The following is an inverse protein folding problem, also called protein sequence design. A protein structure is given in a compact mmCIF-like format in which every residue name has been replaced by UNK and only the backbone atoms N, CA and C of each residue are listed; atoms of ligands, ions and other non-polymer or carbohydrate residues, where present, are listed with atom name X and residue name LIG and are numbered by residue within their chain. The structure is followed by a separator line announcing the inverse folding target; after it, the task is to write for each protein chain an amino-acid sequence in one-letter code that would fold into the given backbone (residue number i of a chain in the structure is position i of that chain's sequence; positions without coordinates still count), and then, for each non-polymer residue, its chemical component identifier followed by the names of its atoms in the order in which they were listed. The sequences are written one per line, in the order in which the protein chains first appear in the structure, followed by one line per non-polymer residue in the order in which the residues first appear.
data_IF_952365614263
#
_entry.id   IF_952365614263
#
_cell.length_a   1.000
_cell.length_b   1.000
_cell.length_c   1.000
_cell.angle_alpha   90.00
_cell.angle_beta   90.00
_cell.angle_gamma   90.00
#
_symmetry.space_group_name_H-M   'P 1'
#
loop_
_entity.id
_entity.type
_entity.pdbx_description
1 polymer ?
#
# COMPACT_ATOMS: atom_id res chain seq x y z
N UNK A 1 0.46 69.49 -15.05
CA UNK A 1 -0.70 68.28 -15.49
C UNK A 1 -0.04 67.36 -14.99
N UNK A 2 -0.34 66.50 -14.22
CA UNK A 2 -0.18 65.54 -13.82
C UNK A 2 -1.12 64.28 -13.41
N UNK A 3 -1.19 63.51 -14.28
CA UNK A 3 -2.41 62.77 -14.78
C UNK A 3 -2.07 60.74 -14.12
N UNK A 4 -2.61 61.18 -12.65
CA UNK A 4 -2.54 60.00 -12.10
C UNK A 4 -3.29 58.37 -12.69
N UNK A 5 -2.82 57.81 -13.08
CA UNK A 5 -3.18 56.76 -13.85
C UNK A 5 -3.74 55.58 -12.82
N UNK A 6 -5.07 55.31 -12.41
CA UNK A 6 -6.08 54.25 -11.60
C UNK A 6 -5.58 53.11 -11.52
N UNK A 7 -4.56 52.48 -11.13
CA UNK A 7 -4.55 51.00 -11.32
C UNK A 7 -5.34 49.89 -11.14
N UNK A 8 -5.97 49.73 -12.27
CA UNK A 8 -7.63 48.52 -11.81
C UNK A 8 -6.79 47.22 -11.13
N UNK A 9 -7.31 47.18 -9.78
CA UNK A 9 -6.71 45.75 -9.52
C UNK A 9 -8.17 44.68 -9.73
N UNK A 10 -7.14 44.01 -10.53
CA UNK A 10 -8.05 42.69 -11.00
C UNK A 10 -8.08 41.75 -9.73
N UNK A 11 -9.76 41.79 -9.70
CA UNK A 11 -10.60 40.99 -8.52
C UNK A 11 -10.28 39.23 -9.10
N UNK A 12 -9.33 39.13 -7.42
CA UNK A 12 -9.10 37.66 -7.47
C UNK A 12 -10.16 36.55 -7.54
N UNK A 13 -10.38 36.00 -8.84
CA UNK A 13 -11.14 34.89 -8.59
C UNK A 13 -11.13 33.88 -7.41
N UNK A 14 -11.94 33.33 -6.67
CA UNK A 14 -12.06 32.15 -6.04
C UNK A 14 -12.05 31.46 -6.18
N UNK A 15 -11.02 30.43 -5.99
CA UNK A 15 -10.41 29.05 -6.52
C UNK A 15 -10.87 27.96 -5.46
N UNK A 16 -12.09 27.10 -5.83
CA UNK A 16 -11.90 25.51 -4.81
C UNK A 16 -11.25 24.99 -4.62
N UNK A 17 -10.52 24.57 -3.39
CA UNK A 17 -9.83 23.17 -3.42
C UNK A 17 -10.27 22.09 -4.29
N UNK A 18 -9.42 21.37 -4.99
CA UNK A 18 -9.44 20.03 -5.39
C UNK A 18 -9.60 19.04 -4.80
N UNK A 19 -10.29 18.08 -4.67
CA UNK A 19 -10.00 16.82 -3.75
C UNK A 19 -8.30 16.22 -3.64
N UNK A 20 -7.80 16.42 -5.25
CA UNK A 20 -6.84 15.72 -5.40
C UNK A 20 -5.69 16.92 -4.32
N UNK A 21 -6.26 17.85 -4.46
CA UNK A 21 -4.90 18.63 -3.85
C UNK A 21 -5.33 19.21 -2.21
N UNK A 22 -6.38 18.93 -1.72
CA UNK A 22 -6.50 18.25 -0.65
C UNK A 22 -5.71 17.01 -0.03
N UNK A 23 -5.60 16.15 -0.44
CA UNK A 23 -4.70 15.16 -0.46
C UNK A 23 -3.29 15.22 -0.37
N UNK A 24 -3.06 15.93 -1.99
CA UNK A 24 -1.45 16.40 -1.84
C UNK A 24 -0.96 16.96 -1.12
N UNK A 25 -1.70 18.23 -0.51
CA UNK A 25 -1.35 18.98 0.46
C UNK A 25 -1.43 18.51 2.49
N UNK A 26 -2.48 17.58 2.56
CA UNK A 26 -2.17 16.91 3.78
C UNK A 26 -1.10 15.79 3.62
N UNK A 27 -0.64 15.28 2.25
CA UNK A 27 0.52 14.62 2.58
C UNK A 27 1.78 15.15 2.61
N UNK A 28 1.46 16.24 2.23
CA UNK A 28 2.88 17.29 2.00
C UNK A 28 2.94 17.84 3.70
N UNK A 29 2.10 18.47 4.40
CA UNK A 29 1.74 18.60 5.72
C UNK A 29 2.67 17.41 6.94
N UNK A 30 2.33 16.25 6.19
CA UNK A 30 2.88 14.84 7.16
C UNK A 30 3.76 15.13 6.88
N UNK A 31 4.37 15.29 5.70
CA UNK A 31 5.84 14.53 5.27
C UNK A 31 7.27 15.70 5.86
N UNK A 32 6.59 16.88 6.46
CA UNK A 32 7.55 17.73 7.04
C UNK A 32 7.43 17.41 8.51
N UNK A 33 9.50 18.41 8.56
CA UNK A 33 10.52 17.73 9.38
C UNK A 33 9.78 17.76 10.81
N UNK A 34 9.85 16.77 11.39
CA UNK A 34 9.20 16.53 13.00
C UNK A 34 9.94 17.96 13.80
N UNK A 35 11.09 18.25 13.95
CA UNK A 35 11.89 18.92 14.08
C UNK A 35 11.20 20.54 14.51
N UNK A 36 10.41 21.14 12.84
CA UNK A 36 9.75 21.95 13.02
C UNK A 36 8.12 22.77 13.32
N UNK A 37 8.29 23.82 14.23
CA UNK A 37 6.65 24.06 14.65
C UNK A 37 6.12 24.32 12.58
N UNK A 38 4.89 23.65 13.13
CA UNK A 38 4.30 24.22 11.83
C UNK A 38 3.39 25.13 12.14
N UNK A 39 2.87 26.30 11.40
CA UNK A 39 1.85 27.11 11.47
C UNK A 39 0.51 27.42 9.97
N UNK A 40 -0.13 27.73 10.86
CA UNK A 40 -1.48 27.96 9.51
C UNK A 40 -0.43 29.27 8.21
N UNK A 41 -0.10 29.84 9.05
CA UNK A 41 0.35 31.11 7.48
C UNK A 41 1.88 29.80 6.92
N UNK A 42 2.46 29.06 7.48
CA UNK A 42 3.64 28.45 7.01
C UNK A 42 2.71 27.46 6.07
N UNK A 43 1.76 27.04 6.38
CA UNK A 43 0.62 25.61 5.59
C UNK A 43 -0.02 26.50 4.05
N UNK A 44 -0.15 28.23 4.28
CA UNK A 44 -0.95 28.93 3.37
C UNK A 44 0.59 29.30 2.31
N UNK A 45 1.40 29.78 3.03
CA UNK A 45 2.83 29.72 2.31
C UNK A 45 3.02 28.07 1.71
N UNK A 46 2.94 27.35 1.79
CA UNK A 46 3.53 26.29 1.29
C UNK A 46 2.53 25.85 -0.04
N UNK A 47 0.88 26.06 0.18
CA UNK A 47 0.21 25.84 -0.86
C UNK A 47 0.03 26.90 -1.70
N UNK A 48 0.52 27.89 -1.39
CA UNK A 48 0.84 28.87 -2.34
C UNK A 48 2.18 28.55 -3.15
N UNK A 49 2.84 28.00 -2.94
CA UNK A 49 4.53 27.35 -3.52
C UNK A 49 3.75 25.97 -4.48
N UNK A 50 3.44 25.57 -3.70
CA UNK A 50 3.00 24.44 -4.77
C UNK A 50 1.76 24.81 -5.81
N UNK A 51 0.86 25.58 -5.65
CA UNK A 51 -0.67 25.30 -6.76
C UNK A 51 -0.46 27.24 -6.87
N UNK A 52 0.35 27.58 -6.88
CA UNK A 52 0.58 29.00 -7.63
C UNK A 52 -1.02 30.00 -6.92
N UNK A 53 -1.63 29.44 -5.91
CA UNK A 53 -2.80 29.77 -4.95
C UNK A 53 -2.74 29.93 -4.13
N UNK A 54 -3.65 31.32 -3.32
CA UNK A 54 -3.30 31.31 -2.00
C UNK A 54 -4.93 31.18 -1.15
N UNK A 55 -4.81 30.40 -0.66
CA UNK A 55 -6.43 30.09 -0.20
C UNK A 55 -6.23 30.92 1.51
N UNK A 56 -7.09 30.99 1.96
CA UNK A 56 -7.47 31.41 2.93
C UNK A 56 -7.36 29.95 4.51
N UNK A 57 -6.68 30.34 5.75
CA UNK A 57 -6.52 29.17 6.33
C UNK A 57 -8.14 28.39 7.04
N UNK A 58 -9.59 29.41 7.01
CA UNK A 58 -10.75 29.08 7.11
C UNK A 58 -10.59 28.23 6.27
N UNK A 59 -10.35 28.11 4.50
CA UNK A 59 -10.65 27.27 3.82
C UNK A 59 -9.87 25.98 3.97
N UNK A 60 -8.91 26.03 4.36
CA UNK A 60 -7.88 24.62 4.43
C UNK A 60 -8.37 24.32 5.55
N UNK A 61 -8.60 24.82 6.79
CA UNK A 61 -9.01 24.38 8.00
C UNK A 61 -10.50 23.82 7.54
N UNK A 62 -11.56 23.91 7.21
CA UNK A 62 -12.54 23.57 6.28
C UNK A 62 -12.68 21.84 6.11
N UNK A 63 -11.44 21.36 5.28
CA UNK A 63 -11.29 20.20 4.99
C UNK A 63 -10.50 19.10 6.61
N UNK A 64 -11.25 18.08 6.57
CA UNK A 64 -10.62 17.12 7.67
C UNK A 64 -9.69 16.51 7.79
N UNK A 65 -8.88 16.09 6.04
CA UNK A 65 -7.54 16.06 5.90
C UNK A 65 -6.51 16.97 5.96
N UNK A 66 -6.62 18.17 5.84
CA UNK A 66 -5.55 18.93 6.41
C UNK A 66 -5.78 19.29 7.59
N UNK A 67 -7.02 19.47 8.54
CA UNK A 67 -6.73 19.64 10.05
C UNK A 67 -5.84 18.45 10.43
N UNK A 68 -6.45 17.48 10.51
CA UNK A 68 -6.06 16.28 10.89
C UNK A 68 -4.26 16.12 10.42
N UNK A 69 -3.92 16.59 9.02
CA UNK A 69 -2.38 16.38 9.08
C UNK A 69 -1.56 17.65 9.92
N UNK A 70 -2.34 18.58 9.80
CA UNK A 70 -2.00 19.82 10.76
C UNK A 70 -1.73 19.31 12.51
N UNK A 71 -2.87 18.80 12.73
CA UNK A 71 -2.52 18.50 14.30
C UNK A 71 -2.04 17.43 14.66
N UNK A 72 -1.67 15.91 13.82
CA UNK A 72 -1.10 14.96 13.87
C UNK A 72 0.29 15.55 13.48
N UNK A 73 0.84 16.11 12.83
CA UNK A 73 2.56 17.50 12.79
C UNK A 73 2.65 17.92 14.22
N UNK A 74 1.69 18.91 14.90
CA UNK A 74 1.84 19.20 15.87
C UNK A 74 1.84 18.23 17.16
N UNK A 75 1.76 16.95 17.20
CA UNK A 75 1.98 16.12 18.14
C UNK A 75 3.03 15.48 17.83
N UNK A 76 3.58 15.03 16.48
CA UNK A 76 4.56 14.63 16.55
C UNK A 76 6.18 15.83 17.04
N UNK A 77 5.78 17.04 16.49
CA UNK A 77 6.39 18.07 16.90
C UNK A 77 6.48 17.82 18.86
N UNK A 78 5.54 17.87 19.39
CA UNK A 78 5.51 18.15 20.69
C UNK A 78 6.03 16.94 21.57
N UNK A 79 5.96 15.43 20.50
CA UNK A 79 6.96 14.63 21.16
C UNK A 79 8.22 14.57 20.86
N UNK A 80 8.64 15.25 19.71
CA UNK A 80 10.17 15.03 19.52
C UNK A 80 10.55 16.82 20.16
N UNK A 81 9.96 17.44 20.60
CA UNK A 81 10.68 18.84 22.13
C UNK A 81 10.93 17.70 23.15
N UNK A 82 9.58 16.89 23.55
CA UNK A 82 9.78 16.03 25.03
C UNK A 82 10.94 15.11 24.70
N UNK A 83 11.37 14.70 23.74
CA UNK A 83 12.35 13.18 23.60
C UNK A 83 13.66 13.80 22.94
N UNK A 84 13.86 14.42 22.38
CA UNK A 84 14.74 14.86 21.67
C UNK A 84 15.24 13.93 20.14
N UNK A 85 13.91 13.05 19.44
CA UNK A 85 13.94 12.05 19.02
C UNK A 85 12.68 12.23 17.74
N UNK A 86 13.35 12.31 16.66
CA UNK A 86 11.99 12.15 15.46
C UNK A 86 11.55 10.63 15.80
N UNK A 87 10.43 11.21 16.14
CA UNK A 87 9.29 9.85 16.55
C UNK A 87 9.51 9.10 15.07
N UNK A 88 10.07 7.61 15.25
CA UNK A 88 10.16 7.04 14.23
C UNK A 88 8.73 6.25 13.97
N UNK A 89 8.34 6.22 12.72
CA UNK A 89 6.85 5.95 12.52
C UNK A 89 7.09 4.34 12.79
N UNK A 90 7.44 4.01 13.95
CA UNK A 90 6.68 2.74 14.36
C UNK A 90 5.45 2.45 14.12
N UNK A 91 4.80 2.89 12.74
CA UNK A 91 3.02 2.63 12.83
C UNK A 91 3.16 0.99 12.51
N UNK A 92 2.41 0.32 13.18
CA UNK A 92 2.06 -0.89 13.54
C UNK A 92 1.64 -1.43 11.73
N UNK A 93 1.63 -0.88 10.70
CA UNK A 93 1.29 -1.03 9.76
C UNK A 93 2.73 -1.48 8.72
N UNK A 94 3.81 -0.81 9.15
CA UNK A 94 5.31 -1.18 8.50
C UNK A 94 5.64 -2.43 9.29
N UNK A 95 5.01 -3.23 11.01
CA UNK A 95 5.46 -4.33 11.01
C UNK A 95 5.47 -5.51 10.55
N UNK A 96 3.60 -4.91 10.09
CA UNK A 96 3.16 -6.11 9.64
C UNK A 96 3.29 -6.01 8.10
N UNK A 97 4.05 -5.04 7.61
CA UNK A 97 4.76 -4.93 6.05
C UNK A 97 5.73 -6.16 6.34
N UNK A 98 6.49 -5.65 7.18
CA UNK A 98 7.64 -6.70 7.22
C UNK A 98 7.40 -7.79 7.43
N UNK A 99 6.53 -8.26 8.15
CA UNK A 99 6.47 -9.73 8.47
C UNK A 99 5.45 -10.57 7.45
N UNK A 100 4.61 -9.70 6.36
CA UNK A 100 4.53 -10.24 4.96
C UNK A 100 5.35 -10.54 4.51
N UNK A 101 6.73 -9.52 4.03
CA UNK A 101 7.34 -9.59 3.13
C UNK A 101 8.29 -10.97 3.52
N UNK A 102 8.60 -10.74 4.64
CA UNK A 102 9.86 -12.46 5.44
C UNK A 102 8.71 -13.28 5.22
N UNK A 103 7.86 -13.44 5.49
CA UNK A 103 6.47 -14.72 5.03
C UNK A 103 6.71 -15.00 3.04
N UNK A 104 6.59 -13.88 2.64
CA UNK A 104 7.23 -14.32 0.92
C UNK A 104 7.97 -14.59 0.23
N UNK A 105 9.44 -13.82 0.94
CA UNK A 105 10.85 -14.34 0.88
C UNK A 105 10.86 -15.90 1.28
N UNK A 106 10.65 -16.03 1.93
CA UNK A 106 10.37 -17.58 2.64
C UNK A 106 9.21 -18.36 1.84
N UNK A 107 8.64 -18.13 1.48
CA UNK A 107 7.81 -19.14 0.41
C UNK A 107 8.52 -18.76 -1.00
N UNK A 108 9.02 -17.80 -1.60
CA UNK A 108 9.38 -17.90 -2.65
C UNK A 108 10.85 -18.40 -2.67
N UNK A 109 11.39 -18.71 -1.38
CA UNK A 109 12.72 -19.71 -1.13
C UNK A 109 12.31 -20.80 -1.27
N UNK A 110 11.36 -21.43 -0.32
CA UNK A 110 10.54 -23.10 -0.59
C UNK A 110 10.69 -23.51 -1.98
N UNK A 111 9.85 -22.08 -2.98
CA UNK A 111 9.10 -22.93 -4.23
C UNK A 111 10.58 -22.54 -5.23
N UNK A 112 11.72 -21.81 -4.55
CA UNK A 112 12.71 -22.21 -5.54
C UNK A 112 13.64 -23.45 -5.40
N UNK A 113 13.36 -23.85 -4.41
CA UNK A 113 13.71 -25.17 -4.03
C UNK A 113 13.28 -26.59 -4.33
N UNK A 114 12.00 -26.31 -4.40
CA UNK A 114 10.69 -27.39 -4.78
C UNK A 114 11.12 -27.16 -5.97
N UNK A 115 11.49 -26.09 -7.42
CA UNK A 115 11.54 -26.41 -8.58
C UNK A 115 13.25 -26.65 -9.15
N UNK A 116 13.76 -26.73 -8.33
CA UNK A 116 15.54 -27.24 -8.38
C UNK A 116 15.43 -28.63 -8.26
N UNK A 117 14.49 -29.28 -6.76
CA UNK A 117 14.50 -30.49 -7.01
C UNK A 117 13.68 -30.79 -8.41
N UNK A 118 12.32 -30.49 -8.98
CA UNK A 118 11.76 -31.41 -9.92
C UNK A 118 12.64 -31.14 -11.47
N UNK A 119 13.34 -29.98 -11.40
CA UNK A 119 14.65 -30.09 -12.14
C UNK A 119 15.20 -31.09 -11.88
N UNK A 120 16.15 -31.23 -11.46
CA UNK A 120 17.25 -32.78 -10.87
C UNK A 120 15.94 -33.77 -11.36
N UNK A 121 15.05 -34.38 -11.16
CA UNK A 121 14.08 -35.44 -11.05
C UNK A 121 13.71 -35.50 -12.96
N UNK A 122 13.60 -34.04 -13.29
CA UNK A 122 13.07 -34.37 -14.88
C UNK A 122 14.43 -35.05 -15.59
N UNK A 123 15.76 -34.11 -14.90
CA UNK A 123 16.91 -34.65 -15.81
C UNK A 123 17.37 -36.01 -15.25
N UNK A 124 16.88 -36.57 -14.53
CA UNK A 124 16.89 -38.07 -14.08
C UNK A 124 16.56 -38.86 -14.88
N UNK A 125 14.82 -38.09 -15.04
CA UNK A 125 13.96 -39.11 -15.82
C UNK A 125 14.40 -38.95 -17.64
N UNK A 126 14.47 -37.54 -17.97
CA UNK A 126 14.94 -37.58 -19.42
C UNK A 126 16.42 -38.32 -20.04
N UNK A 127 17.29 -38.48 -18.88
CA UNK A 127 18.58 -39.02 -19.16
C UNK A 127 18.05 -40.94 -18.88
N UNK A 128 17.49 -41.04 -18.45
CA UNK A 128 16.91 -42.38 -18.10
C UNK A 128 15.66 -42.47 -19.16
N UNK A 129 15.00 -41.98 -20.01
CA UNK A 129 14.02 -42.29 -20.70
C UNK A 129 14.91 -42.31 -22.31
N UNK A 130 16.02 -41.84 -22.32
CA UNK A 130 16.45 -41.37 -23.65
C UNK A 130 17.75 -42.73 -23.90
N UNK A 131 18.35 -43.34 -22.50
CA UNK A 131 19.09 -44.78 -22.42
C UNK A 131 18.03 -45.54 -23.04
N UNK A 132 16.49 -45.77 -22.82
CA UNK A 132 15.98 -46.63 -23.04
C UNK A 132 15.17 -46.55 -24.45
N UNK A 133 15.73 -46.18 -25.34
CA UNK A 133 15.36 -45.35 -26.66
C UNK A 133 14.18 -44.93 -26.78
N UNK A 134 13.48 -43.98 -25.59
CA UNK A 134 12.74 -43.04 -25.84
C UNK A 134 13.55 -41.47 -26.41
N UNK A 135 12.30 -41.33 -27.31
CA UNK A 135 12.51 -40.08 -28.66
C UNK A 135 12.27 -38.94 -27.61
N UNK A 136 13.02 -38.07 -27.43
CA UNK A 136 12.41 -36.48 -27.15
C UNK A 136 11.17 -36.30 -27.02
N UNK A 137 10.43 -36.21 -28.56
CA UNK A 137 9.23 -35.84 -29.12
C UNK A 137 7.97 -36.70 -28.50
N UNK A 138 8.35 -38.38 -28.37
CA UNK A 138 8.21 -39.40 -27.49
C UNK A 138 7.36 -39.16 -25.92
N UNK A 139 8.41 -38.66 -25.47
CA UNK A 139 8.30 -37.76 -23.78
C UNK A 139 7.20 -36.99 -23.86
N UNK A 140 7.62 -35.85 -24.66
CA UNK A 140 6.74 -34.88 -24.65
C UNK A 140 5.33 -34.95 -25.85
N UNK A 141 5.06 -35.62 -26.23
CA UNK A 141 3.33 -36.36 -26.18
C UNK A 141 2.53 -36.47 -25.11
N UNK A 142 1.69 -35.49 -25.45
CA UNK A 142 0.72 -35.65 -24.35
C UNK A 142 -0.30 -36.89 -23.58
N UNK A 143 0.44 -37.52 -22.18
CA UNK A 143 -0.29 -38.62 -22.46
C UNK A 143 -1.41 -38.37 -22.44
N UNK A 144 -2.76 -39.16 -23.13
CA UNK A 144 -3.61 -39.52 -23.56
C UNK A 144 -4.08 -39.97 -21.78
N UNK A 145 -4.83 -39.08 -21.28
CA UNK A 145 -5.12 -39.09 -19.80
C UNK A 145 -6.09 -40.32 -19.45
N UNK A 146 -5.55 -41.35 -18.45
CA UNK A 146 -6.46 -41.97 -17.86
C UNK A 146 -7.25 -41.41 -17.38
N UNK A 147 -8.38 -41.47 -17.61
CA UNK A 147 -10.09 -41.02 -16.99
C UNK A 147 -9.27 -40.88 -15.31
N UNK A 148 -9.13 -39.88 -15.11
CA UNK A 148 -8.92 -39.23 -13.89
C UNK A 148 -10.55 -39.31 -13.26
N UNK A 149 -11.35 -39.85 -12.39
CA UNK A 149 -12.23 -39.96 -11.78
C UNK A 149 -12.09 -39.03 -10.75
N UNK A 150 -12.59 -38.38 -10.59
CA UNK A 150 -12.49 -36.70 -9.75
C UNK A 150 -12.66 -37.64 -8.07
N UNK A 151 -12.17 -38.03 -7.42
CA UNK A 151 -11.75 -38.62 -6.37
C UNK A 151 -12.09 -37.83 -5.32
N UNK A 152 -13.24 -36.99 -5.65
CA UNK A 152 -13.75 -35.30 -4.56
C UNK A 152 -15.04 -35.75 -4.50
N UNK A 153 -15.78 -36.49 -4.59
CA UNK A 153 -17.15 -36.75 -4.26
C UNK A 153 -17.21 -35.72 -3.14
N UNK A 154 -18.18 -34.88 -2.61
CA UNK A 154 -18.24 -33.97 -1.24
C UNK A 154 -18.80 -35.13 -0.70
N UNK A 155 -18.26 -35.63 0.66
CA UNK A 155 -18.79 -36.24 2.05
C UNK A 155 -20.44 -35.67 2.16
N UNK A 156 -21.68 -36.31 2.44
CA UNK A 156 -22.88 -35.77 2.94
C UNK A 156 -22.55 -35.41 4.02
N UNK A 157 -22.58 -33.94 4.56
CA UNK A 157 -22.81 -33.49 5.99
C UNK A 157 -23.84 -34.11 6.55
N UNK A 158 -23.55 -35.34 7.51
CA UNK A 158 -24.31 -35.62 8.24
C UNK A 158 -24.82 -34.30 9.06
N UNK A 159 -25.84 -33.91 9.21
CA UNK A 159 -26.26 -32.89 10.51
C UNK A 159 -27.20 -34.34 11.50
N UNK A 160 -26.01 -34.67 12.53
CA UNK A 160 -26.08 -35.09 14.27
C UNK A 160 -27.11 -33.91 14.91
N UNK A 161 -28.29 -34.35 14.58
CA UNK A 161 -29.17 -33.35 15.34
C UNK A 161 -29.42 -33.79 16.98
N UNK A 162 -28.65 -32.68 17.77
CA UNK A 162 -28.53 -32.55 19.34
C UNK A 162 -29.74 -33.18 19.05
N UNK A 163 -29.97 -34.66 19.70
CA UNK A 163 -31.48 -34.55 20.55
C UNK A 163 -30.87 -34.39 22.17
N UNK A 164 -31.56 -32.86 22.89
CA UNK A 164 -31.74 -32.79 24.12
C UNK A 164 -32.52 -33.87 24.52
N UNK A 165 -32.52 -33.99 25.40
CA UNK A 165 -32.88 -35.13 26.88
C UNK A 165 -33.20 -33.86 28.01
N UNK A 166 -34.41 -33.59 27.66
CA UNK A 166 -34.83 -33.41 28.99
C UNK A 166 -35.72 -34.73 29.71
N UNK A 167 -35.32 -35.38 30.75
CA UNK A 167 -36.23 -35.96 31.79
C UNK A 167 -35.65 -36.24 32.75
#
# INVERSE_FOLDING_TARGET
MSTTTATKVRRRVKRRLTKNEVTLLAKLITGLPSNQAVSWESIVALAKRQFDHVWTRQALQAHPDIKNAYSEHGKLHSQFCKTGKTPRATAPEIDVLQQKLDKEQAENAQNRETLRQYDELLCTYVTNALKHGISPEQLAAPLVRPYRAQSDSPRPRTKKARQSRNS
#
